data_IF_504582527315
#
_entry.id   IF_504582527315
#
_cell.length_a   1.000
_cell.length_b   1.000
_cell.length_c   1.000
_cell.angle_alpha   90.00
_cell.angle_beta   90.00
_cell.angle_gamma   90.00
#
_symmetry.space_group_name_H-M   'P 1'
#
loop_
_entity.id
_entity.type
_entity.pdbx_description
1 polymer ?
#
# COMPACT_ATOMS: atom_id res chain seq x y z
N UNK A 1 16.85 -1.70 8.83
CA UNK A 1 15.23 -2.10 8.86
C UNK A 1 15.60 -3.65 8.46
N UNK A 2 14.41 -4.43 8.87
CA UNK A 2 14.39 -5.82 8.21
C UNK A 2 12.57 -5.72 7.81
N UNK A 3 12.50 -6.65 6.66
CA UNK A 3 11.29 -6.94 6.18
C UNK A 3 10.83 -8.25 5.90
N UNK A 4 9.69 -8.49 6.68
CA UNK A 4 9.43 -9.99 6.62
C UNK A 4 8.16 -10.28 6.53
N UNK A 5 7.62 -11.62 6.29
CA UNK A 5 6.37 -11.97 6.38
C UNK A 5 5.47 -11.71 7.93
N UNK A 6 4.38 -11.15 7.66
CA UNK A 6 3.45 -11.33 8.44
C UNK A 6 3.19 -12.51 9.59
N UNK A 7 3.33 -12.75 10.68
CA UNK A 7 2.53 -14.04 11.43
C UNK A 7 1.14 -13.60 12.08
N UNK A 8 0.44 -15.02 12.39
CA UNK A 8 -0.90 -14.21 12.89
C UNK A 8 -0.48 -13.07 14.36
N UNK A 9 0.64 -13.39 14.79
CA UNK A 9 0.88 -12.96 16.26
C UNK A 9 1.09 -11.47 15.67
N UNK A 10 1.75 -10.97 14.78
CA UNK A 10 1.35 -9.26 13.97
C UNK A 10 0.22 -8.32 14.04
N UNK A 11 -1.04 -9.53 14.02
CA UNK A 11 -2.35 -8.67 13.42
C UNK A 11 -2.65 -7.69 14.61
N UNK A 12 -2.24 -7.67 15.88
CA UNK A 12 -2.67 -6.27 16.73
C UNK A 12 -1.40 -5.48 16.48
N UNK A 13 -0.31 -5.70 16.08
CA UNK A 13 0.63 -4.60 16.12
C UNK A 13 0.10 -3.94 14.26
N UNK A 14 -0.43 -4.80 13.59
CA UNK A 14 -0.84 -4.20 11.97
C UNK A 14 -1.78 -3.47 12.25
N UNK A 15 -2.97 -3.87 12.96
CA UNK A 15 -4.10 -3.31 13.14
C UNK A 15 -3.92 -1.70 13.63
N UNK A 16 -3.07 -1.69 14.73
CA UNK A 16 -2.54 -0.27 15.31
C UNK A 16 -1.62 0.52 14.53
N UNK A 17 -0.79 0.09 13.53
CA UNK A 17 -0.15 0.89 12.57
C UNK A 17 -1.79 1.61 11.54
N UNK A 18 -2.09 0.64 11.14
CA UNK A 18 -3.22 1.00 10.08
C UNK A 18 -4.59 2.06 11.07
N UNK A 19 -4.70 1.64 11.92
CA UNK A 19 -5.32 2.98 12.85
C UNK A 19 -4.73 4.18 13.19
N UNK A 20 -3.35 3.90 13.01
CA UNK A 20 -2.77 5.34 13.41
C UNK A 20 -2.70 5.89 11.58
N UNK A 21 -2.56 5.21 10.45
CA UNK A 21 -2.42 5.99 9.35
C UNK A 21 -3.89 6.03 8.73
N UNK A 22 -5.28 5.72 9.57
CA UNK A 22 -6.33 6.23 9.32
C UNK A 22 -6.21 7.70 9.63
N UNK A 23 -5.97 7.78 10.89
CA UNK A 23 -6.15 8.88 11.84
C UNK A 23 -5.12 10.04 11.30
N UNK A 24 -4.35 9.72 10.74
CA UNK A 24 -3.00 11.04 10.04
C UNK A 24 -3.80 11.36 8.60
N UNK A 25 -4.60 10.29 7.75
CA UNK A 25 -4.78 10.68 6.69
C UNK A 25 -6.54 11.25 6.77
N UNK A 26 -6.94 11.59 7.89
CA UNK A 26 -8.16 12.82 8.46
C UNK A 26 -7.81 13.70 8.56
N UNK A 27 -6.66 13.69 9.61
CA UNK A 27 -6.00 14.93 9.47
C UNK A 27 -5.44 15.61 8.16
N UNK A 28 -5.53 14.90 7.39
CA UNK A 28 -4.75 15.82 5.84
C UNK A 28 -6.03 16.06 5.21
N UNK A 29 -6.87 15.81 6.07
CA UNK A 29 -8.49 15.94 4.45
C UNK A 29 -8.95 14.78 3.75
N UNK A 30 -7.98 13.70 3.88
CA UNK A 30 -8.06 12.54 3.56
C UNK A 30 -9.18 11.55 4.22
N UNK A 31 -10.41 11.51 4.25
CA UNK A 31 -11.42 10.91 5.60
C UNK A 31 -12.21 9.80 4.99
N UNK A 32 -12.05 9.49 3.30
CA UNK A 32 -13.24 8.76 2.51
C UNK A 32 -11.92 7.16 1.94
N UNK A 33 -10.66 7.10 1.89
CA UNK A 33 -9.64 6.61 1.70
C UNK A 33 -9.93 5.02 2.26
N UNK A 34 -10.01 5.50 3.34
CA UNK A 34 -10.34 4.17 4.56
C UNK A 34 -11.22 4.52 5.33
N UNK A 35 -12.51 4.02 5.01
CA UNK A 35 -13.36 4.35 6.04
C UNK A 35 -13.73 3.70 7.52
N UNK A 36 -14.08 4.48 8.58
CA UNK A 36 -14.17 3.48 9.53
C UNK A 36 -14.57 1.98 9.31
N UNK A 37 -13.77 1.29 10.42
CA UNK A 37 -13.77 -0.34 10.34
C UNK A 37 -12.75 -0.81 9.06
N UNK A 38 -12.60 0.33 7.80
CA UNK A 38 -11.51 -0.89 7.02
C UNK A 38 -9.82 0.35 7.13
N UNK A 39 -8.96 -0.84 6.91
CA UNK A 39 -9.14 -2.39 6.39
C UNK A 39 -9.73 -3.00 7.83
N UNK A 40 -9.94 -4.08 7.87
CA UNK A 40 -11.08 -4.72 8.99
C UNK A 40 -9.92 -5.90 9.22
N UNK A 41 -10.03 -6.55 10.83
CA UNK A 41 -9.14 -7.37 11.04
C UNK A 41 -9.19 -8.40 10.78
N UNK A 42 -10.61 -8.81 9.46
CA UNK A 42 -10.65 -9.98 8.85
C UNK A 42 -10.10 -9.49 7.70
N UNK A 43 -9.70 -8.44 6.89
CA UNK A 43 -8.86 -8.20 5.75
C UNK A 43 -7.81 -8.38 5.94
N UNK A 44 -7.09 -8.23 7.40
CA UNK A 44 -5.50 -8.44 7.68
C UNK A 44 -5.40 -9.85 7.94
N UNK A 45 -6.59 -10.81 8.23
CA UNK A 45 -6.32 -12.32 8.68
C UNK A 45 -5.90 -12.84 7.15
N UNK A 46 -7.07 -12.22 6.30
CA UNK A 46 -6.86 -13.01 4.99
C UNK A 46 -5.13 -12.75 4.00
N UNK A 47 -5.04 -11.44 4.33
CA UNK A 47 -3.77 -10.85 3.63
C UNK A 47 -2.38 -11.57 4.25
N UNK A 48 -2.84 -12.08 5.85
CA UNK A 48 -1.60 -12.66 6.41
C UNK A 48 -1.98 -13.97 5.81
N UNK A 49 -3.15 -14.91 6.15
CA UNK A 49 -3.09 -16.50 5.55
C UNK A 49 -2.72 -16.55 4.24
N UNK A 50 -3.03 -15.53 3.31
CA UNK A 50 -2.31 -15.41 1.83
C UNK A 50 -1.11 -15.49 1.40
N UNK A 51 0.03 -14.61 2.43
CA UNK A 51 1.00 -14.83 2.33
C UNK A 51 1.95 -13.57 1.38
N UNK A 52 0.76 -12.65 1.78
CA UNK A 52 1.12 -10.96 1.25
C UNK A 52 1.14 -10.09 1.93
N UNK A 53 0.97 -10.30 3.39
CA UNK A 53 1.29 -9.62 4.37
C UNK A 53 2.72 -9.28 4.92
N UNK A 54 2.97 -8.11 4.86
CA UNK A 54 4.45 -7.55 5.53
C UNK A 54 4.35 -6.91 6.30
N UNK A 55 5.53 -7.00 7.21
CA UNK A 55 5.69 -6.34 8.76
C UNK A 55 7.34 -5.57 8.35
N UNK A 56 7.86 -4.42 8.85
CA UNK A 56 8.76 -3.69 9.06
C UNK A 56 9.03 -3.70 10.70
N UNK A 57 10.34 -3.53 11.02
CA UNK A 57 11.18 -4.08 12.07
C UNK A 57 12.52 -2.90 12.18
N UNK A 58 12.67 -2.29 12.92
CA UNK A 58 14.05 -1.69 12.93
C UNK A 58 14.61 -2.02 14.16
N UNK A 59 16.01 -2.61 14.30
CA UNK A 59 16.95 -2.56 15.12
C UNK A 59 17.01 -1.65 16.93
N UNK A 60 16.53 -1.68 17.17
CA UNK A 60 17.16 -0.74 19.02
C UNK A 60 15.25 0.11 18.92
N UNK A 61 14.24 -0.20 17.50
CA UNK A 61 13.26 0.22 17.64
C UNK A 61 12.03 -0.86 18.72
N UNK A 62 11.30 -0.54 19.63
CA UNK A 62 10.24 -1.56 20.06
C UNK A 62 9.02 -1.75 19.23
N UNK A 63 8.92 -3.03 18.74
CA UNK A 63 7.55 -3.16 18.08
C UNK A 63 7.17 -3.27 16.17
N UNK A 64 6.38 -3.74 15.37
CA UNK A 64 6.55 -2.88 14.40
C UNK A 64 6.57 -1.62 14.07
N UNK A 65 7.54 -1.31 12.97
CA UNK A 65 6.94 0.37 11.97
C UNK A 65 6.57 0.48 11.07
N UNK A 66 6.49 -0.23 10.27
CA UNK A 66 5.31 -0.38 9.57
C UNK A 66 4.78 -1.64 8.96
N UNK A 67 3.96 -1.92 8.03
CA UNK A 67 2.96 -3.01 7.33
C UNK A 67 3.23 -2.46 6.03
N UNK A 68 2.50 -3.43 5.01
CA UNK A 68 2.04 -3.66 3.76
C UNK A 68 1.86 -4.66 2.99
N UNK A 69 0.93 -4.82 2.18
CA UNK A 69 0.30 -5.94 1.19
C UNK A 69 0.83 -5.39 -0.18
N UNK A 70 1.81 -6.79 -0.05
CA UNK A 70 2.42 -6.54 -1.43
C UNK A 70 2.41 -8.01 -2.41
N UNK A 71 1.68 -8.10 -3.26
CA UNK A 71 1.73 -9.58 -4.47
C UNK A 71 1.50 -9.20 -5.75
N UNK A 72 2.09 -10.33 -6.25
CA UNK A 72 2.20 -10.17 -7.71
C UNK A 72 1.61 -11.14 -8.27
N UNK A 73 -0.06 -10.41 -8.37
CA UNK A 73 -1.10 -11.24 -9.19
C UNK A 73 -2.07 -10.23 -9.82
N UNK A 74 -2.92 -10.48 -10.46
CA UNK A 74 -3.85 -9.67 -11.10
C UNK A 74 -4.64 -8.89 -9.83
N UNK A 75 -4.61 -7.84 -9.81
CA UNK A 75 -5.73 -7.14 -9.09
C UNK A 75 -6.89 -7.13 -9.63
N UNK A 76 -8.14 -7.44 -8.69
CA UNK A 76 -9.64 -7.42 -9.79
C UNK A 76 -9.87 -6.04 -9.81
N UNK A 77 -10.14 -4.80 -8.90
CA UNK A 77 -10.34 -3.94 -9.66
C UNK A 77 -9.36 -2.75 -10.22
N UNK A 78 -8.53 -3.37 -10.98
CA UNK A 78 -7.36 -2.80 -11.90
C UNK A 78 -7.79 -3.38 -13.08
N UNK A 79 -8.65 -4.39 -13.64
CA UNK A 79 -9.44 -5.20 -14.81
C UNK A 79 -9.47 -4.10 -15.61
N UNK A 80 -10.55 -3.14 -14.95
CA UNK A 80 -10.83 -1.97 -15.94
C UNK A 80 -10.55 -0.76 -15.12
N UNK A 81 -10.46 0.62 -16.19
CA UNK A 81 -9.59 1.64 -16.01
C UNK A 81 -10.41 2.43 -17.05
N UNK A 82 -10.53 3.94 -16.53
CA UNK A 82 -10.92 4.85 -17.14
C UNK A 82 -9.46 5.38 -17.54
N UNK A 83 -8.90 5.60 -18.68
CA UNK A 83 -7.90 5.54 -19.28
C UNK A 83 -7.03 4.55 -19.58
N UNK A 84 -5.46 4.32 -19.48
CA UNK A 84 -4.98 2.79 -20.39
C UNK A 84 -3.57 3.14 -19.40
N UNK A 85 -3.54 1.57 -18.78
CA UNK A 85 -2.00 1.22 -17.69
C UNK A 85 -1.23 1.59 -19.03
N UNK A 86 -0.17 1.23 -18.93
CA UNK A 86 1.43 1.24 -19.25
C UNK A 86 1.57 -0.16 -20.10
N UNK A 87 0.98 -1.25 -19.87
CA UNK A 87 0.97 -2.32 -20.96
C UNK A 87 0.25 -3.05 -19.93
N UNK A 88 0.51 -4.63 -20.36
CA UNK A 88 -0.52 -5.53 -19.74
C UNK A 88 0.12 -6.72 -19.50
N UNK A 89 1.79 -6.51 -19.40
CA UNK A 89 2.61 -7.44 -18.47
C UNK A 89 2.52 -7.80 -16.88
N UNK A 90 2.46 -8.82 -16.76
CA UNK A 90 2.17 -9.23 -15.34
C UNK A 90 2.36 -7.87 -14.55
N UNK A 91 2.29 -7.49 -12.97
CA UNK A 91 2.60 -6.29 -12.28
C UNK A 91 2.46 -6.94 -10.49
N UNK A 92 3.16 -6.39 -9.84
CA UNK A 92 2.86 -6.65 -8.66
C UNK A 92 2.06 -4.97 -7.82
N UNK A 93 1.20 -5.63 -7.01
CA UNK A 93 0.19 -4.77 -6.25
C UNK A 93 0.94 -4.25 -5.14
N UNK A 94 1.31 -3.16 -4.38
CA UNK A 94 1.37 -2.51 -3.18
C UNK A 94 -0.09 -1.94 -2.27
N UNK A 95 -1.04 -2.33 -1.26
CA UNK A 95 -2.03 -1.80 -0.56
C UNK A 95 -1.64 -1.94 0.49
N UNK A 96 -2.59 -0.89 1.28
CA UNK A 96 -2.40 -0.73 2.68
C UNK A 96 -0.88 -0.60 3.32
N UNK A 97 -0.30 0.69 2.77
CA UNK A 97 1.08 0.46 3.54
C UNK A 97 0.83 1.67 4.73
N UNK A 98 1.23 1.59 5.55
CA UNK A 98 1.32 2.24 6.86
C UNK A 98 2.57 2.02 7.49
N UNK A 99 2.89 3.27 8.43
CA UNK A 99 4.29 3.18 9.39
C UNK A 99 3.37 4.22 10.24
N UNK A 100 4.14 4.33 11.27
CA UNK A 100 4.19 5.04 12.11
C UNK A 100 5.19 6.31 12.34
N UNK A 101 5.85 6.43 11.43
CA UNK A 101 6.53 7.41 11.44
C UNK A 101 8.36 7.28 12.35
N UNK A 102 8.46 6.45 12.75
CA UNK A 102 10.07 6.14 13.61
C UNK A 102 10.94 6.27 12.79
N UNK A 103 10.55 5.53 11.39
CA UNK A 103 11.51 5.42 10.34
C UNK A 103 10.79 6.24 9.38
N UNK A 104 11.73 7.28 9.07
CA UNK A 104 11.78 7.90 7.67
C UNK A 104 12.14 7.35 6.49
N UNK A 105 11.15 7.62 5.55
CA UNK A 105 10.97 7.24 4.37
C UNK A 105 10.82 5.73 3.64
N UNK A 106 9.58 5.36 5.02
CA UNK A 106 9.31 3.82 4.96
C UNK A 106 8.70 3.47 3.36
N UNK A 107 8.51 4.46 2.69
CA UNK A 107 7.64 4.39 1.72
C UNK A 107 8.35 4.03 0.49
N UNK A 108 9.49 4.99 0.25
CA UNK A 108 11.07 4.54 -0.41
C UNK A 108 11.41 3.15 0.10
N UNK A 109 11.67 2.99 1.05
CA UNK A 109 12.54 1.37 1.69
C UNK A 109 11.28 0.08 0.87
N UNK A 110 10.23 0.43 1.43
CA UNK A 110 9.22 -0.62 0.44
C UNK A 110 9.47 -0.56 -0.56
N UNK A 111 9.53 0.43 -1.57
CA UNK A 111 9.79 0.75 -3.21
C UNK A 111 10.91 -0.20 -3.62
N UNK A 112 11.99 0.43 -2.35
CA UNK A 112 13.45 -0.58 -2.99
C UNK A 112 13.18 -2.15 -2.61
N UNK A 113 12.80 -2.68 -1.57
CA UNK A 113 12.24 -3.62 -1.51
C UNK A 113 11.90 -4.16 -2.70
N UNK A 114 10.71 -3.81 -2.74
CA UNK A 114 9.51 -4.22 -4.06
C UNK A 114 10.46 -4.50 -5.32
N UNK A 115 11.53 -3.38 -5.08
CA UNK A 115 11.92 -3.81 -6.94
C UNK A 115 13.12 -4.72 -6.94
N UNK A 116 13.51 -5.19 -5.96
CA UNK A 116 14.14 -6.20 -6.18
C UNK A 116 13.80 -7.67 -6.16
N UNK A 117 12.29 -7.41 -6.45
CA UNK A 117 11.43 -8.63 -6.53
C UNK A 117 10.33 -8.56 -7.78
N UNK A 118 9.97 -7.30 -8.21
CA UNK A 118 9.01 -6.82 -9.19
C UNK A 118 9.70 -6.09 -10.28
N UNK A 119 9.17 -6.23 -11.71
CA UNK A 119 9.61 -4.72 -12.31
C UNK A 119 8.71 -4.12 -13.14
N UNK A 120 7.67 -3.90 -12.38
CA UNK A 120 6.00 -3.65 -13.26
C UNK A 120 5.74 -3.43 -11.79
N UNK A 121 5.32 -2.32 -11.36
CA UNK A 121 4.16 -2.43 -9.81
C UNK A 121 3.18 -1.10 -10.81
N UNK A 122 1.91 -1.53 -10.11
CA UNK A 122 0.46 -0.86 -9.74
C UNK A 122 -0.12 -0.05 -8.62
N UNK A 123 -0.01 0.93 -8.65
CA UNK A 123 -0.44 1.33 -7.29
C UNK A 123 -1.36 2.35 -7.64
N UNK A 124 -2.63 2.40 -6.47
CA UNK A 124 -3.88 3.27 -6.79
C UNK A 124 -3.84 3.84 -5.47
N UNK A 125 -4.23 5.28 -5.17
CA UNK A 125 -4.47 6.03 -4.24
C UNK A 125 -5.52 7.15 -4.24
N UNK A 126 -6.06 7.96 -3.47
CA UNK A 126 -7.44 8.77 -3.28
C UNK A 126 -6.66 9.73 -3.75
N UNK A 127 -7.49 10.89 -4.11
CA UNK A 127 -6.78 12.13 -4.98
C UNK A 127 -6.52 12.98 -3.69
N UNK A 128 -7.40 12.63 -2.42
CA UNK A 128 -7.05 13.15 -1.30
C UNK A 128 -5.23 13.24 -0.38
N UNK A 129 -4.99 11.82 -1.25
CA UNK A 129 -3.56 11.34 -0.29
C UNK A 129 -2.58 12.17 -0.55
N UNK A 130 -2.68 13.44 -0.41
CA UNK A 130 -1.24 14.34 -0.72
C UNK A 130 0.52 13.57 -0.43
N UNK A 131 0.13 12.92 0.70
CA UNK A 131 1.74 12.42 0.84
C UNK A 131 2.04 11.29 -0.44
N UNK A 132 0.98 10.60 -0.56
CA UNK A 132 0.79 9.12 -1.45
C UNK A 132 1.05 9.59 -2.76
N UNK A 133 0.47 11.08 -3.13
CA UNK A 133 0.57 11.41 -4.48
C UNK A 133 2.01 11.91 -4.87
N UNK A 134 2.60 12.76 -3.62
CA UNK A 134 3.71 13.36 -4.02
C UNK A 134 4.72 12.18 -4.10
N UNK A 135 4.58 10.97 -3.17
CA UNK A 135 6.02 9.90 -3.38
C UNK A 135 5.67 9.51 -4.68
N UNK A 136 4.76 8.92 -5.02
CA UNK A 136 4.63 8.57 -6.65
C UNK A 136 4.87 9.83 -7.45
N UNK A 137 4.65 10.84 -7.07
CA UNK A 137 5.61 11.77 -8.25
C UNK A 137 7.01 11.37 -8.08
N UNK A 138 7.25 11.50 -7.25
CA UNK A 138 9.05 11.99 -6.98
C UNK A 138 9.49 10.51 -7.05
N UNK A 139 9.04 9.59 -7.22
CA UNK A 139 9.55 7.92 -7.59
C UNK A 139 9.02 7.68 -9.21
N UNK A 140 8.66 8.76 -10.37
CA UNK A 140 8.63 8.59 -11.36
C UNK A 140 7.25 7.47 -11.83
N UNK A 141 6.44 7.68 -11.09
CA UNK A 141 5.47 6.58 -11.29
C UNK A 141 4.45 7.58 -12.48
N UNK A 142 3.56 7.20 -13.59
CA UNK A 142 3.01 7.50 -14.24
C UNK A 142 1.48 7.25 -14.02
N UNK A 143 0.89 8.56 -14.04
CA UNK A 143 -0.49 8.58 -13.88
C UNK A 143 -1.57 7.82 -14.90
N UNK A 144 -1.91 6.63 -14.92
CA UNK A 144 -2.55 5.90 -15.79
C UNK A 144 -4.28 6.03 -15.76
N UNK A 145 -4.71 6.67 -15.27
CA UNK A 145 -6.60 7.11 -15.28
C UNK A 145 -6.89 6.52 -14.01
N UNK A 146 -8.06 6.33 -13.87
CA UNK A 146 -8.89 6.43 -12.35
C UNK A 146 -9.77 4.63 -12.62
N UNK A 147 -9.58 4.19 -11.60
CA UNK A 147 -9.88 2.81 -11.17
C UNK A 147 -11.07 3.13 -10.30
N UNK A 148 -11.96 1.95 -9.78
CA UNK A 148 -13.02 1.81 -8.71
C UNK A 148 -13.15 0.49 -7.75
N UNK A 149 -12.97 1.03 -6.34
CA UNK A 149 -12.71 0.22 -5.57
C UNK A 149 -13.65 -0.51 -5.65
N UNK A 150 -13.85 -1.61 -4.66
CA UNK A 150 -15.20 -2.49 -4.35
C UNK A 150 -16.25 -1.75 -3.96
N UNK A 151 -16.37 -0.07 -3.23
CA UNK A 151 -17.92 0.31 -3.12
C UNK A 151 -18.58 1.10 -4.16
N UNK A 152 -17.74 1.33 -5.15
CA UNK A 152 -17.75 1.98 -6.44
C UNK A 152 -16.88 3.48 -6.53
N UNK A 153 -16.16 3.89 -5.13
CA UNK A 153 -15.03 5.06 -4.98
C UNK A 153 -14.25 5.38 -6.43
N UNK A 154 -14.09 5.94 -6.67
CA UNK A 154 -13.02 6.06 -7.88
C UNK A 154 -11.41 6.11 -6.94
N UNK A 155 -10.49 5.63 -7.18
CA UNK A 155 -9.17 5.80 -7.31
C UNK A 155 -8.10 6.19 -8.09
N UNK A 156 -7.06 7.40 -8.22
CA UNK A 156 -5.99 7.79 -8.92
C UNK A 156 -5.26 6.14 -9.60
N UNK A 157 -5.18 6.11 -10.27
CA UNK A 157 -4.68 4.81 -10.84
C UNK A 157 -2.50 5.18 -11.48
N UNK A 158 -2.03 4.30 -10.79
CA UNK A 158 -0.14 4.98 -11.25
C UNK A 158 0.51 3.36 -11.25
N UNK A 159 1.32 3.17 -12.44
CA UNK A 159 2.64 2.20 -12.79
C UNK A 159 3.63 2.15 -13.02
N UNK A 160 4.42 1.85 -12.94
CA UNK A 160 6.26 2.25 -13.20
C UNK A 160 6.76 1.05 -13.24
N UNK A 161 7.23 1.03 -14.26
CA UNK A 161 8.32 -0.28 -14.64
C UNK A 161 9.88 0.08 -13.60
N UNK A 162 9.72 -1.27 -12.71
CA UNK A 162 11.07 -0.49 -11.74
C UNK A 162 12.28 -1.62 -11.99
N UNK A 163 12.47 -1.83 -13.74
CA UNK A 163 14.06 -2.55 -13.63
C UNK A 163 14.90 -1.37 -14.71
#
# INVERSE_FOLDING_TARGET
>A
MQIRLSTPEDLSGIMSLLDGARSFMIRQGNSTQWPVGYPSQEQIRRDIASGHSYVCEKEGLDGLVGTFYFAQEEEPTYQHIEGAWLDEAPYGVIHRLASDGRVKGMADRVLAWVSARCTNLRIDTHEANQTMLSFLERNGFTHCGTIYVSDGSPRLAFQKHLA
#
